data_IF_907336465269
#
_entry.id   IF_907336465269
#
_cell.length_a   1.000
_cell.length_b   1.000
_cell.length_c   1.000
_cell.angle_alpha   90.00
_cell.angle_beta   90.00
_cell.angle_gamma   90.00
#
_symmetry.space_group_name_H-M   'P 1'
#
loop_
_entity.id
_entity.type
_entity.pdbx_description
1 polymer ?
#
# COMPACT_ATOMS: atom_id res chain seq x y z
N UNK A 1 0.53 -5.33 38.77
CA UNK A 1 1.65 -5.57 38.13
C UNK A 1 2.21 -4.16 37.25
N UNK A 2 2.89 -3.22 37.97
CA UNK A 2 3.04 -1.99 37.73
C UNK A 2 3.54 -2.07 36.25
N UNK A 3 3.37 -1.68 34.81
CA UNK A 3 3.69 -1.08 33.91
C UNK A 3 4.84 -0.55 33.64
N UNK A 4 5.97 -0.55 33.96
CA UNK A 4 7.11 0.53 33.47
C UNK A 4 7.69 0.38 32.51
N UNK A 5 7.86 1.87 31.85
CA UNK A 5 8.03 2.00 30.20
C UNK A 5 9.55 2.52 30.63
N UNK A 6 10.41 1.40 29.65
CA UNK A 6 11.82 1.71 29.94
C UNK A 6 11.94 2.37 28.77
N UNK A 7 12.84 3.31 28.93
CA UNK A 7 13.79 4.30 27.56
C UNK A 7 15.07 3.80 27.41
N UNK A 8 15.15 3.33 26.31
CA UNK A 8 16.77 3.13 25.81
C UNK A 8 17.58 4.19 24.86
N UNK A 9 18.59 4.75 25.12
CA UNK A 9 19.49 5.84 24.50
C UNK A 9 20.50 5.20 24.06
N UNK A 10 21.08 4.94 22.67
CA UNK A 10 22.32 5.00 22.01
C UNK A 10 22.11 3.57 21.05
N UNK A 11 22.75 2.79 21.73
CA UNK A 11 23.23 1.64 20.96
C UNK A 11 22.23 0.12 21.70
N UNK A 12 21.34 -0.17 20.94
CA UNK A 12 20.15 -1.50 21.82
C UNK A 12 20.85 -2.36 20.45
N UNK A 13 20.89 -3.70 21.53
CA UNK A 13 20.52 -5.26 20.84
C UNK A 13 19.91 -6.18 21.46
N UNK A 14 18.70 -6.39 21.62
CA UNK A 14 18.32 -6.97 22.90
C UNK A 14 17.19 -7.71 22.16
N UNK A 15 16.44 -8.96 23.22
CA UNK A 15 15.64 -9.69 22.66
C UNK A 15 14.46 -9.96 23.41
N UNK A 16 13.15 -9.37 23.50
CA UNK A 16 12.04 -9.07 24.03
C UNK A 16 10.63 -10.01 24.13
N UNK A 17 10.62 -10.47 25.38
CA UNK A 17 9.20 -11.27 24.89
C UNK A 17 8.18 -11.16 25.99
N UNK A 18 7.23 -11.37 25.51
CA UNK A 18 5.83 -11.07 26.51
C UNK A 18 5.17 -9.15 26.46
N UNK A 19 4.87 -8.71 27.57
CA UNK A 19 4.13 -7.82 27.55
C UNK A 19 5.27 -6.97 27.30
N UNK A 20 5.36 -5.55 26.48
CA UNK A 20 6.90 -4.98 26.20
C UNK A 20 5.50 -3.47 26.36
N UNK A 21 6.61 -2.25 26.64
CA UNK A 21 6.56 -1.24 26.47
C UNK A 21 7.45 -0.10 26.33
N UNK A 22 7.71 -0.08 25.76
CA UNK A 22 9.17 0.77 25.60
C UNK A 22 9.57 2.01 24.34
N UNK A 23 10.53 2.92 24.51
CA UNK A 23 11.06 4.31 23.85
C UNK A 23 12.59 3.91 23.75
N UNK A 24 12.82 3.85 22.51
CA UNK A 24 14.18 3.73 21.86
C UNK A 24 14.73 4.65 20.90
N UNK A 25 15.70 5.42 21.43
CA UNK A 25 16.13 6.50 20.43
C UNK A 25 17.90 6.06 20.18
N UNK A 26 18.04 6.14 18.96
CA UNK A 26 19.32 5.46 18.62
C UNK A 26 19.85 4.68 17.49
N UNK A 27 20.31 3.97 17.96
CA UNK A 27 20.81 2.94 16.40
C UNK A 27 20.51 1.36 17.28
N UNK A 28 18.91 0.88 16.91
CA UNK A 28 18.27 -0.27 17.77
C UNK A 28 18.59 -1.38 16.59
N UNK A 29 18.46 -2.54 17.40
CA UNK A 29 18.46 -4.20 16.31
C UNK A 29 18.35 -5.07 17.28
N UNK A 30 17.07 -5.10 17.27
CA UNK A 30 15.71 -5.83 18.47
C UNK A 30 14.73 -7.22 17.91
N UNK A 31 14.92 -7.64 18.55
CA UNK A 31 13.68 -9.00 18.38
C UNK A 31 12.48 -9.18 19.24
N UNK A 32 11.06 -8.53 18.65
CA UNK A 32 10.39 -8.77 19.93
C UNK A 32 8.83 -9.64 19.28
N UNK A 33 8.66 -10.20 20.51
CA UNK A 33 8.06 -11.64 20.29
C UNK A 33 6.62 -11.27 21.76
N UNK A 34 5.39 -11.10 21.24
CA UNK A 34 4.44 -11.15 21.82
C UNK A 34 3.36 -9.85 21.72
N UNK A 35 2.96 -9.21 22.77
CA UNK A 35 1.94 -7.75 23.10
C UNK A 35 3.45 -6.87 23.26
N UNK A 36 3.62 -6.05 22.09
CA UNK A 36 4.39 -5.05 22.36
C UNK A 36 3.48 -3.34 21.89
N UNK A 37 4.44 -2.25 22.18
CA UNK A 37 3.89 -0.96 22.10
C UNK A 37 4.66 -0.17 22.56
N UNK A 38 5.33 0.31 21.13
CA UNK A 38 6.94 0.55 21.08
C UNK A 38 7.14 2.09 20.26
N UNK A 39 7.87 3.01 20.83
CA UNK A 39 8.41 4.19 19.54
C UNK A 39 9.83 4.17 19.80
N UNK A 40 10.26 4.29 18.21
CA UNK A 40 11.49 4.25 18.08
C UNK A 40 11.92 5.77 17.05
N UNK A 41 13.08 6.04 17.43
CA UNK A 41 13.82 7.24 17.03
C UNK A 41 14.89 6.68 16.26
N UNK A 42 15.02 6.94 15.07
CA UNK A 42 16.39 6.78 14.82
C UNK A 42 16.58 5.60 13.53
N UNK A 43 17.75 5.02 13.83
CA UNK A 43 18.42 3.53 13.06
C UNK A 43 17.84 2.29 13.19
N UNK A 44 16.58 1.87 12.79
CA UNK A 44 16.33 0.68 13.24
C UNK A 44 16.28 -0.43 12.51
N UNK A 45 16.26 -1.99 13.26
CA UNK A 45 16.83 -3.54 12.16
C UNK A 45 15.94 -4.04 13.21
N UNK A 46 14.38 -4.18 13.29
CA UNK A 46 14.13 -5.06 14.51
C UNK A 46 12.96 -6.35 13.34
N UNK A 47 12.28 -7.27 13.93
CA UNK A 47 11.71 -7.88 13.69
C UNK A 47 10.73 -8.28 14.74
N UNK A 48 9.17 -7.57 14.49
CA UNK A 48 7.95 -8.19 15.49
C UNK A 48 7.46 -9.24 14.96
N UNK A 49 7.06 -9.94 16.09
CA UNK A 49 5.88 -11.69 16.34
C UNK A 49 5.19 -11.39 17.26
N UNK A 50 3.56 -10.92 16.58
CA UNK A 50 2.40 -11.09 17.62
C UNK A 50 1.60 -10.02 17.41
N UNK A 51 1.09 -9.37 18.46
CA UNK A 51 0.35 -7.99 18.13
C UNK A 51 0.95 -6.17 18.66
N UNK A 52 1.18 -5.89 17.70
CA UNK A 52 2.02 -4.63 18.48
C UNK A 52 1.32 -3.61 17.86
N UNK A 53 1.71 -2.19 18.27
CA UNK A 53 1.49 -0.90 17.84
C UNK A 53 2.94 -0.14 18.39
N UNK A 54 3.26 0.36 17.28
CA UNK A 54 4.21 1.56 17.09
C UNK A 54 4.41 2.53 16.25
N UNK A 55 5.22 3.52 16.80
CA UNK A 55 5.65 4.40 15.99
C UNK A 55 6.75 4.69 15.89
N UNK A 56 7.34 4.69 14.51
CA UNK A 56 8.41 4.59 14.11
C UNK A 56 8.88 5.90 13.45
N UNK A 57 10.48 6.59 13.64
CA UNK A 57 10.95 7.79 12.60
C UNK A 57 12.15 7.85 12.62
N UNK A 58 12.43 7.78 11.42
CA UNK A 58 13.77 7.72 10.77
C UNK A 58 14.36 6.64 9.78
N UNK A 59 15.22 6.12 10.06
CA UNK A 59 15.49 5.02 8.96
C UNK A 59 15.68 3.52 9.11
N UNK A 60 14.79 2.72 8.45
CA UNK A 60 13.97 1.74 9.37
C UNK A 60 14.08 0.44 8.47
N UNK A 61 14.30 -0.88 8.67
CA UNK A 61 14.20 -1.99 8.31
C UNK A 61 13.22 -2.93 9.44
N UNK A 62 12.70 -3.49 9.02
CA UNK A 62 11.47 -4.21 9.70
C UNK A 62 10.30 -5.47 9.58
N UNK A 63 10.61 -6.40 9.98
CA UNK A 63 9.87 -7.48 9.95
C UNK A 63 8.45 -7.80 10.95
N UNK A 64 7.12 -7.68 9.94
CA UNK A 64 6.24 -7.98 11.03
C UNK A 64 5.31 -9.32 10.61
N UNK A 65 5.21 -9.64 11.54
CA UNK A 65 4.53 -11.44 11.61
C UNK A 65 3.57 -10.68 12.68
N UNK A 66 2.25 -10.79 12.19
CA UNK A 66 1.17 -11.10 13.09
C UNK A 66 -0.27 -9.61 12.90
N UNK A 67 -0.55 -9.14 14.36
CA UNK A 67 -1.30 -7.77 14.30
C UNK A 67 -1.00 -6.84 14.50
N UNK A 68 -0.59 -5.68 13.45
CA UNK A 68 0.00 -4.65 13.41
C UNK A 68 -0.82 -3.50 13.74
N UNK A 69 -0.41 -2.41 14.07
CA UNK A 69 -0.62 -0.97 14.03
C UNK A 69 0.20 0.29 14.29
N UNK A 70 0.57 0.38 12.88
CA UNK A 70 2.03 1.04 13.29
C UNK A 70 1.79 2.77 12.60
N UNK A 71 2.71 3.61 12.59
CA UNK A 71 2.60 5.21 12.29
C UNK A 71 4.40 5.21 12.21
N UNK A 72 4.50 5.19 10.64
CA UNK A 72 5.59 5.12 10.44
C UNK A 72 5.77 6.59 9.66
N UNK A 73 7.12 7.67 10.35
CA UNK A 73 8.13 8.58 9.35
C UNK A 73 8.80 8.46 9.22
N UNK A 74 9.53 8.57 7.70
CA UNK A 74 10.96 8.67 6.91
C UNK A 74 11.13 7.73 5.87
N UNK A 75 12.10 7.16 5.62
CA UNK A 75 13.31 5.92 4.72
C UNK A 75 12.32 4.54 5.56
N UNK A 76 11.98 4.10 5.09
CA UNK A 76 11.84 2.44 5.35
C UNK A 76 11.83 1.51 4.00
N UNK A 77 11.91 0.50 5.06
CA UNK A 77 11.61 -0.86 4.02
C UNK A 77 11.47 -2.17 4.83
N UNK A 78 9.87 -2.32 4.72
CA UNK A 78 9.39 -3.36 5.69
C UNK A 78 8.78 -4.60 4.91
N UNK A 79 8.81 -5.57 5.93
CA UNK A 79 7.66 -6.73 5.23
C UNK A 79 6.88 -7.19 6.44
N UNK A 80 5.99 -7.14 5.68
CA UNK A 80 4.28 -7.83 6.35
C UNK A 80 3.88 -8.90 6.22
N UNK A 81 3.62 -9.88 7.30
CA UNK A 81 2.75 -10.70 7.10
C UNK A 81 1.63 -10.72 8.47
N UNK A 82 0.44 -10.65 7.68
CA UNK A 82 -0.67 -10.86 8.95
C UNK A 82 -1.99 -9.97 8.65
N UNK A 83 -2.04 -9.03 9.36
CA UNK A 83 -3.37 -8.35 9.24
C UNK A 83 -2.69 -7.06 9.89
N UNK A 84 -2.74 -6.03 9.16
CA UNK A 84 -1.73 -4.67 9.05
C UNK A 84 -2.98 -3.43 9.13
N UNK A 85 -2.50 -2.26 9.95
CA UNK A 85 -3.02 -0.95 9.84
C UNK A 85 -2.36 -0.09 9.96
N UNK A 86 -1.24 0.60 9.13
CA UNK A 86 -0.43 1.66 8.69
C UNK A 86 -1.09 2.72 8.37
N UNK A 87 0.22 3.76 8.80
CA UNK A 87 -0.14 4.87 8.03
C UNK A 87 1.90 5.42 7.84
N UNK A 88 1.91 6.00 6.35
CA UNK A 88 2.99 6.21 5.97
C UNK A 88 3.32 7.57 5.54
N UNK A 89 4.30 7.96 6.06
CA UNK A 89 4.62 9.89 5.72
C UNK A 89 6.27 9.53 5.00
N UNK A 90 6.84 9.27 3.63
CA UNK A 90 7.93 9.45 3.30
C UNK A 90 8.16 8.56 1.66
N UNK A 91 9.35 7.99 2.27
CA UNK A 91 9.94 7.39 1.35
C UNK A 91 10.03 5.55 1.14
N UNK A 92 9.11 4.70 1.15
CA UNK A 92 8.98 3.40 1.67
C UNK A 92 9.10 2.62 0.53
N UNK A 93 9.40 1.16 1.17
CA UNK A 93 9.70 0.27 0.19
C UNK A 93 9.07 -1.59 0.97
N UNK A 94 7.61 -1.42 0.40
CA UNK A 94 6.57 -2.43 1.68
C UNK A 94 6.49 -3.95 0.68
N UNK A 95 6.51 -4.78 1.42
CA UNK A 95 5.99 -6.06 1.01
C UNK A 95 4.79 -6.57 1.87
N UNK A 96 3.62 -6.84 1.84
CA UNK A 96 2.72 -6.66 2.24
C UNK A 96 2.21 -8.68 1.71
N UNK A 97 1.40 -9.18 2.97
CA UNK A 97 1.03 -10.42 2.59
C UNK A 97 0.27 -11.07 3.26
N UNK A 98 -1.59 -10.54 3.04
CA UNK A 98 -2.74 -10.85 4.60
C UNK A 98 -3.89 -9.62 3.78
N UNK A 99 -4.23 -9.10 5.19
CA UNK A 99 -4.82 -8.36 5.31
C UNK A 99 -4.77 -6.95 5.51
N UNK A 100 -4.90 -5.84 4.35
CA UNK A 100 -4.17 -5.08 4.94
C UNK A 100 -4.90 -3.65 4.75
N UNK A 101 -4.40 -2.32 5.67
CA UNK A 101 -5.25 -1.34 5.00
C UNK A 101 -4.25 -0.14 5.49
N UNK A 102 -3.64 0.55 4.67
CA UNK A 102 -2.97 1.82 4.57
C UNK A 102 -3.30 2.81 4.48
N UNK A 103 -2.93 3.92 5.14
CA UNK A 103 -2.69 5.71 4.64
C UNK A 103 -1.20 6.04 4.18
N UNK A 104 -1.47 6.25 2.96
CA UNK A 104 -0.07 6.18 2.28
C UNK A 104 0.21 8.00 2.18
N UNK A 105 1.27 8.79 2.18
CA UNK A 105 1.66 10.22 1.67
C UNK A 105 3.62 10.09 1.10
N UNK A 106 3.90 9.86 -0.03
CA UNK A 106 4.98 10.66 -0.05
C UNK A 106 5.62 9.53 -1.96
N UNK A 107 6.37 9.01 -1.66
CA UNK A 107 6.78 8.07 -2.82
C UNK A 107 6.83 6.48 -2.38
N UNK A 108 5.96 5.32 -2.73
CA UNK A 108 5.75 4.04 -2.71
C UNK A 108 6.47 3.44 -3.17
N UNK A 109 7.23 2.19 -2.98
CA UNK A 109 7.25 1.16 -3.60
C UNK A 109 6.67 -0.44 -3.33
N UNK A 110 5.51 -0.80 -3.89
CA UNK A 110 4.73 -1.50 -2.66
C UNK A 110 5.07 -3.30 -4.26
N UNK A 111 4.96 -4.46 -3.33
CA UNK A 111 4.30 -5.68 -3.04
C UNK A 111 3.27 -6.08 -2.80
N UNK A 112 2.25 -6.40 -3.14
CA UNK A 112 1.04 -6.81 -2.25
C UNK A 112 0.33 -8.38 -2.52
N UNK A 113 0.14 -9.39 -1.65
CA UNK A 113 -0.40 -10.46 -2.18
C UNK A 113 -1.91 -10.56 -0.96
N UNK A 114 -3.05 -10.74 -1.35
CA UNK A 114 -3.89 -10.73 -0.15
C UNK A 114 -5.32 -9.92 -0.71
N UNK A 115 -5.88 -9.10 0.74
CA UNK A 115 -6.85 -8.30 0.62
C UNK A 115 -6.41 -6.80 1.21
N UNK A 116 -6.86 -5.75 0.15
CA UNK A 116 -6.08 -4.66 0.42
C UNK A 116 -7.44 -3.37 0.64
N UNK A 117 -6.81 -2.61 1.04
CA UNK A 117 -7.76 -1.12 1.47
C UNK A 117 -7.29 0.19 1.83
N UNK A 118 -6.93 1.14 0.96
CA UNK A 118 -5.97 1.88 1.09
C UNK A 118 -6.05 3.14 0.34
N UNK A 119 -5.18 4.12 0.76
CA UNK A 119 -5.38 5.41 0.28
C UNK A 119 -3.96 6.26 -0.27
N UNK A 120 -3.67 6.44 -1.27
CA UNK A 120 -2.15 6.94 -1.55
C UNK A 120 -2.17 7.98 -2.12
N UNK A 121 -1.64 9.03 -1.09
CA UNK A 121 -1.07 10.56 -2.19
C UNK A 121 0.28 10.56 -2.53
N UNK A 122 0.27 10.78 -3.83
CA UNK A 122 1.65 11.23 -4.19
C UNK A 122 2.26 10.30 -5.16
N UNK A 123 3.79 9.55 -5.00
CA UNK A 123 3.80 8.42 -6.35
C UNK A 123 4.31 7.24 -5.79
N UNK A 124 3.26 6.44 -6.71
CA UNK A 124 3.26 4.96 -6.48
C UNK A 124 3.70 4.08 -7.53
N UNK A 125 4.24 3.21 -6.80
CA UNK A 125 4.54 2.20 -7.70
C UNK A 125 4.50 0.46 -7.45
N UNK A 126 3.25 0.03 -8.14
CA UNK A 126 2.79 -1.34 -7.16
C UNK A 126 2.95 -2.38 -7.90
N UNK A 127 3.06 -3.45 -7.38
CA UNK A 127 1.99 -4.84 -7.95
C UNK A 127 1.29 -5.59 -6.63
N UNK A 128 0.20 -6.28 -7.63
CA UNK A 128 -1.20 -6.04 -6.64
C UNK A 128 -1.12 -7.98 -7.38
N UNK A 129 -1.56 -8.85 -5.95
CA UNK A 129 -2.16 -9.91 -6.12
C UNK A 129 -3.59 -10.05 -5.51
N UNK A 130 -4.89 -10.14 -5.57
CA UNK A 130 -5.78 -10.38 -4.51
C UNK A 130 -7.09 -9.39 -4.46
N UNK A 131 -7.54 -9.31 -4.06
CA UNK A 131 -8.72 -8.08 -3.71
C UNK A 131 -8.10 -6.83 -3.28
N UNK A 132 -8.21 -5.94 -4.35
CA UNK A 132 -7.84 -4.65 -4.03
C UNK A 132 -9.10 -3.79 -4.09
N UNK A 133 -8.70 -2.39 -3.29
CA UNK A 133 -9.84 -1.33 -2.71
C UNK A 133 -9.19 -0.14 -2.34
N UNK A 134 -8.49 0.47 -4.04
CA UNK A 134 -7.71 1.70 -3.51
C UNK A 134 -8.15 3.28 -3.94
N UNK A 135 -7.71 4.23 -3.51
CA UNK A 135 -7.81 5.89 -3.61
C UNK A 135 -6.70 5.92 -3.84
N UNK A 136 -6.58 6.79 -5.55
CA UNK A 136 -5.02 7.45 -5.91
C UNK A 136 -4.98 8.90 -5.64
N UNK A 137 -4.43 9.70 -5.44
CA UNK A 137 -3.94 11.04 -5.88
C UNK A 137 -2.72 11.24 -5.94
N UNK A 138 -2.70 11.58 -7.87
CA UNK A 138 -0.96 11.60 -8.01
C UNK A 138 -0.45 10.48 -9.41
N UNK A 139 0.89 10.07 -8.88
CA UNK A 139 1.33 9.28 -10.26
C UNK A 139 1.06 7.98 -9.26
N UNK A 140 0.51 6.95 -10.49
CA UNK A 140 0.79 5.59 -10.23
C UNK A 140 1.02 5.05 -11.39
N UNK A 141 2.07 3.88 -11.26
CA UNK A 141 2.50 2.71 -11.79
C UNK A 141 2.35 1.42 -11.05
N UNK A 142 1.37 1.11 -11.19
CA UNK A 142 0.64 -0.65 -11.12
C UNK A 142 0.69 -1.70 -12.02
N UNK A 143 0.70 -2.93 -11.34
CA UNK A 143 0.06 -4.25 -12.27
C UNK A 143 -0.74 -4.89 -10.85
N UNK A 144 -1.86 -4.81 -11.82
CA UNK A 144 -3.15 -5.30 -11.00
C UNK A 144 -3.53 -6.66 -11.81
N UNK A 145 -3.66 -7.71 -10.27
CA UNK A 145 -4.23 -8.95 -10.63
C UNK A 145 -5.24 -9.63 -9.57
N UNK A 146 -6.64 -9.72 -10.08
CA UNK A 146 -7.67 -10.21 -9.41
C UNK A 146 -9.00 -9.35 -9.10
N UNK A 147 -9.89 -8.77 -8.44
CA UNK A 147 -10.19 -8.18 -8.09
C UNK A 147 -9.80 -6.75 -7.81
N UNK A 148 -10.32 -5.76 -8.48
CA UNK A 148 -10.12 -4.04 -8.45
C UNK A 148 -11.03 -3.49 -8.52
N UNK A 149 -10.95 -2.86 -7.50
CA UNK A 149 -11.61 -1.55 -7.30
C UNK A 149 -11.21 -0.31 -6.88
N UNK A 150 -10.87 0.54 -7.94
CA UNK A 150 -10.10 1.94 -7.49
C UNK A 150 -10.83 3.00 -8.12
N UNK A 151 -9.96 3.97 -7.41
CA UNK A 151 -10.46 5.89 -7.96
C UNK A 151 -9.48 6.01 -8.25
N UNK A 152 -8.86 7.04 -9.19
CA UNK A 152 -7.49 7.19 -9.80
C UNK A 152 -7.62 9.03 -10.16
N UNK A 153 -7.00 9.62 -9.43
CA UNK A 153 -6.63 11.21 -9.90
C UNK A 153 -5.51 11.21 -10.20
N UNK A 154 -5.36 12.23 -11.27
CA UNK A 154 -4.34 12.80 -11.75
C UNK A 154 -3.39 11.51 -13.08
N UNK A 155 -2.15 11.37 -12.80
CA UNK A 155 -1.92 9.99 -13.58
C UNK A 155 -1.53 8.86 -13.51
N UNK A 156 -1.97 8.19 -14.43
CA UNK A 156 -1.72 6.64 -14.28
C UNK A 156 -1.45 5.80 -15.22
N UNK A 157 -0.67 4.82 -15.24
CA UNK A 157 0.01 3.54 -16.27
C UNK A 157 0.14 2.50 -15.75
N UNK A 158 -1.29 1.55 -16.10
CA UNK A 158 -1.64 0.50 -15.79
C UNK A 158 -1.59 -1.03 -16.07
N UNK A 159 -1.61 -1.92 -15.71
CA UNK A 159 -2.16 -2.88 -16.40
C UNK A 159 -2.96 -3.83 -15.46
N UNK A 160 -4.23 -3.58 -15.83
CA UNK A 160 -5.11 -4.86 -15.20
C UNK A 160 -5.75 -6.48 -15.59
N UNK A 161 -5.28 -7.06 -14.49
CA UNK A 161 -5.73 -8.82 -15.37
C UNK A 161 -7.42 -9.17 -14.32
N UNK A 162 -8.05 -9.09 -14.22
CA UNK A 162 -9.55 -10.01 -14.08
C UNK A 162 -10.86 -9.06 -14.23
N UNK A 163 -11.17 -8.83 -13.18
CA UNK A 163 -12.53 -8.20 -12.38
C UNK A 163 -12.17 -6.75 -12.01
N UNK A 164 -12.41 -5.75 -12.85
CA UNK A 164 -12.05 -4.27 -12.88
C UNK A 164 -13.20 -3.13 -12.28
N UNK A 165 -13.47 -2.94 -11.21
CA UNK A 165 -14.20 -1.52 -11.64
C UNK A 165 -13.25 -0.13 -11.46
N UNK A 166 -13.28 0.95 -12.11
CA UNK A 166 -12.50 1.96 -11.89
C UNK A 166 -13.25 3.54 -12.12
N UNK A 167 -12.81 4.34 -11.77
CA UNK A 167 -12.99 5.49 -12.04
C UNK A 167 -11.31 6.57 -12.09
N UNK A 168 -11.88 6.90 -13.02
CA UNK A 168 -10.07 7.93 -13.69
C UNK A 168 -10.34 9.22 -13.95
N UNK A 169 -9.51 10.18 -13.02
CA UNK A 169 -9.68 11.39 -13.51
C UNK A 169 -8.34 12.55 -13.88
N UNK A 170 -8.23 12.32 -14.92
CA UNK A 170 -6.80 12.97 -15.61
C UNK A 170 -6.39 12.35 -16.98
N UNK A 171 -4.86 11.80 -16.58
CA UNK A 171 -4.26 11.52 -18.07
C UNK A 171 -3.91 9.63 -17.61
N UNK A 172 -4.58 8.68 -18.13
CA UNK A 172 -4.36 7.70 -18.37
C UNK A 172 -3.72 6.95 -19.47
N UNK A 173 -2.77 5.61 -18.75
CA UNK A 173 -2.35 5.12 -20.11
C UNK A 173 -2.28 3.32 -19.56
N UNK A 174 -3.20 2.26 -19.97
CA UNK A 174 -3.81 1.30 -19.76
C UNK A 174 -3.73 0.06 -20.16
N UNK A 175 -4.03 -1.01 -19.47
CA UNK A 175 -3.82 -2.42 -20.67
C UNK A 175 -5.19 -3.43 -19.76
N UNK A 176 -5.35 -3.26 -20.19
CA UNK A 176 -7.12 -4.57 -19.26
C UNK A 176 -6.89 -5.74 -20.40
N UNK A 177 -7.34 -6.88 -19.07
CA UNK A 177 -7.55 -8.11 -19.82
C UNK A 177 -8.67 -8.43 -18.75
N UNK A 178 -9.62 -8.86 -19.18
CA UNK A 178 -10.81 -9.68 -18.64
C UNK A 178 -11.84 -8.78 -18.31
N UNK A 179 -13.03 -8.76 -17.42
CA UNK A 179 -13.89 -8.10 -16.85
C UNK A 179 -14.01 -6.34 -16.44
N UNK A 180 -13.97 -5.61 -17.40
CA UNK A 180 -13.89 -4.33 -17.05
C UNK A 180 -15.25 -3.51 -16.76
N UNK A 181 -15.28 -2.53 -15.83
CA UNK A 181 -16.38 -1.59 -16.06
C UNK A 181 -15.70 0.02 -15.29
N UNK A 182 -15.26 1.21 -16.60
CA UNK A 182 -14.54 2.46 -15.83
C UNK A 182 -15.60 3.15 -16.44
N UNK A 183 -15.31 4.31 -15.45
CA UNK A 183 -15.86 5.41 -15.66
C UNK A 183 -14.53 6.63 -15.79
N UNK A 184 -14.41 7.59 -17.14
CA UNK A 184 -13.37 8.12 -17.16
C UNK A 184 -13.51 9.44 -17.64
N UNK A 185 -12.78 10.67 -17.05
CA UNK A 185 -12.84 11.86 -17.35
C UNK A 185 -11.14 12.29 -17.56
N UNK A 186 -11.05 12.84 -18.74
CA UNK A 186 -9.65 13.46 -19.17
C UNK A 186 -9.23 13.22 -19.96
N UNK A 187 -7.79 12.65 -20.53
CA UNK A 187 -7.31 11.97 -21.28
C UNK A 187 -6.79 10.81 -21.48
N UNK A 188 -7.56 9.72 -22.21
CA UNK A 188 -6.96 8.14 -21.78
C UNK A 188 -6.77 7.48 -23.50
N UNK A 189 -6.00 6.57 -23.20
CA UNK A 189 -5.15 5.90 -24.39
C UNK A 189 -5.24 3.95 -23.09
N UNK A 190 -5.44 3.24 -24.09
CA UNK A 190 -5.92 2.06 -23.76
C UNK A 190 -5.98 0.79 -24.29
N UNK A 191 -6.05 -0.09 -24.16
CA UNK A 191 -5.79 -1.62 -24.92
C UNK A 191 -6.31 -2.70 -23.82
N UNK A 192 -7.79 -3.56 -24.53
CA UNK A 192 -8.42 -4.04 -23.79
C UNK A 192 -8.72 -5.21 -24.27
N UNK A 193 -8.87 -6.33 -23.49
CA UNK A 193 -9.45 -7.67 -23.99
C UNK A 193 -10.07 -8.43 -23.22
N UNK A 194 -11.07 -8.66 -24.34
CA UNK A 194 -12.09 -9.26 -23.21
C UNK A 194 -13.93 -9.09 -22.95
N UNK A 195 -14.48 -8.04 -21.96
CA UNK A 195 -15.36 -8.06 -21.95
C UNK A 195 -15.57 -6.64 -21.26
N UNK A 196 -16.01 -5.19 -21.79
CA UNK A 196 -16.18 -4.02 -20.55
C UNK A 196 -17.28 -3.34 -20.99
N UNK A 197 -17.29 -2.46 -20.23
CA UNK A 197 -18.29 -1.29 -20.29
C UNK A 197 -17.80 -0.19 -19.49
N UNK A 198 -17.85 1.07 -20.39
CA UNK A 198 -16.97 2.40 -20.51
C UNK A 198 -17.91 3.24 -20.26
N UNK A 199 -18.07 4.57 -19.62
CA UNK A 199 -18.65 5.84 -19.42
C UNK A 199 -17.81 6.86 -19.48
N UNK A 200 -17.74 7.71 -20.48
CA UNK A 200 -16.92 8.76 -20.66
C UNK A 200 -17.20 10.29 -20.81
N UNK A 201 -16.16 10.57 -20.58
CA UNK A 201 -16.01 12.57 -20.57
C UNK A 201 -14.57 12.63 -21.48
N UNK A 202 -14.59 13.48 -22.46
CA UNK A 202 -13.01 13.83 -23.01
C UNK A 202 -12.82 13.21 -23.69
N UNK A 203 -11.07 12.72 -24.19
CA UNK A 203 -10.59 12.18 -25.36
C UNK A 203 -9.96 11.09 -25.17
N UNK A 204 -10.34 10.22 -25.78
CA UNK A 204 -10.07 8.97 -25.84
C UNK A 204 -9.85 8.20 -26.80
N UNK A 205 -8.80 6.97 -26.95
CA UNK A 205 -8.26 6.25 -27.74
C UNK A 205 -7.58 4.70 -27.64
N UNK A 206 -8.49 4.08 -27.84
CA UNK A 206 -8.58 2.61 -27.58
C UNK A 206 -8.12 1.79 -29.25
N UNK A 207 -7.80 0.63 -28.30
CA UNK A 207 -7.76 -1.22 -29.19
C UNK A 207 -8.35 -1.84 -28.47
N UNK A 208 -9.44 -2.86 -29.29
CA UNK A 208 -10.33 -3.67 -28.61
C UNK A 208 -9.95 -4.78 -28.97
N UNK A 209 -9.72 -6.05 -28.22
CA UNK A 209 -10.13 -7.26 -28.97
C UNK A 209 -11.15 -7.66 -27.93
N UNK A 210 -12.47 -8.11 -28.05
CA UNK A 210 -13.61 -8.51 -27.34
C UNK A 210 -15.13 -8.15 -27.48
N UNK A 211 -15.74 -7.92 -26.50
CA UNK A 211 -17.22 -7.38 -26.85
C UNK A 211 -16.70 -6.01 -25.55
N UNK A 212 -17.49 -4.82 -26.14
CA UNK A 212 -17.81 -3.24 -25.77
C UNK A 212 -18.80 -2.86 -25.82
N UNK A 213 -19.08 -1.92 -24.55
CA UNK A 213 -20.45 -0.70 -24.59
C UNK A 213 -19.92 0.03 -24.30
N UNK A 214 -20.24 1.09 -24.31
CA UNK A 214 -19.65 2.57 -24.63
C UNK A 214 -20.45 3.49 -24.71
N UNK A 215 -20.55 4.34 -23.23
CA UNK A 215 -21.73 5.58 -23.59
C UNK A 215 -20.63 6.80 -23.34
N UNK A 216 -20.96 7.82 -24.42
CA UNK A 216 -20.26 9.45 -24.82
C UNK A 216 -21.25 9.99 -23.78
N UNK A 217 -20.51 10.98 -22.68
CA UNK A 217 -21.44 11.89 -21.97
C UNK A 217 -20.89 13.55 -22.63
N UNK A 218 -21.76 13.85 -22.99
CA UNK A 218 -21.90 15.61 -23.39
C UNK A 218 -21.43 16.21 -22.30
#
# INVERSE_FOLDING_TARGET
MGYEREIFVGYVREIFVGYERKIFVGYERDFFVGYVREIFVGYEREIFVGYGREIVVGYVREIFVGYEREIFVGYLREIFVGYEREVFVGYEREIFVGYVRVIFVGYLREVFVGYERDFFVGYVREVFVGYVREVFVGYVRGVFVGYVREIFVEYVREIFVGYVWEIFVGYEREIFVGYVREIFVGYEREIFVGYEREDFVGYVREVFVGYVRETFLC
#
